data_IF_153560063905
#
_entry.id   IF_153560063905
#
_cell.length_a   1.000
_cell.length_b   1.000
_cell.length_c   1.000
_cell.angle_alpha   90.00
_cell.angle_beta   90.00
_cell.angle_gamma   90.00
#
_symmetry.space_group_name_H-M   'P 1'
#
loop_
_entity.id
_entity.type
_entity.pdbx_description
1 polymer ?
#
# COMPACT_ATOMS: atom_id res chain seq x y z
N UNK A 1 9.66 -13.11 -14.34
CA UNK A 1 8.61 -12.95 -13.44
C UNK A 1 9.20 -12.21 -12.73
N UNK A 2 8.86 -10.53 -12.41
CA UNK A 2 9.59 -9.61 -11.39
C UNK A 2 9.24 -10.21 -10.18
N UNK A 3 10.16 -10.62 -9.39
CA UNK A 3 9.95 -11.08 -7.94
C UNK A 3 9.91 -9.50 -7.24
N UNK A 4 8.61 -9.09 -6.92
CA UNK A 4 8.49 -8.38 -6.13
C UNK A 4 8.13 -8.88 -4.68
N UNK A 5 8.67 -8.04 -3.74
CA UNK A 5 8.55 -8.22 -2.61
C UNK A 5 7.45 -7.42 -1.85
N UNK A 6 6.26 -7.84 -1.51
CA UNK A 6 5.41 -6.62 -0.62
C UNK A 6 5.19 -7.01 0.84
N UNK A 7 5.70 -6.17 1.77
CA UNK A 7 5.77 -6.38 3.32
C UNK A 7 4.70 -5.71 3.21
N UNK A 8 3.87 -5.59 4.87
CA UNK A 8 3.44 -5.11 5.56
C UNK A 8 3.81 -4.70 6.87
N UNK A 9 4.27 -3.50 7.25
CA UNK A 9 4.92 -2.67 8.72
C UNK A 9 3.93 -3.25 9.59
N UNK A 10 4.77 -3.27 11.03
CA UNK A 10 3.61 -3.30 12.36
C UNK A 10 3.07 -2.36 11.92
N UNK A 11 3.38 -1.63 12.04
CA UNK A 11 2.70 -0.12 12.15
C UNK A 11 1.57 -0.44 11.07
N UNK A 12 1.60 -0.82 10.32
CA UNK A 12 0.25 -1.01 9.14
C UNK A 12 -0.30 -1.95 9.98
N UNK A 13 0.10 -3.01 9.96
CA UNK A 13 -1.03 -4.30 10.67
C UNK A 13 -1.56 -4.14 11.76
N UNK A 14 -1.25 -3.67 12.44
CA UNK A 14 -1.86 -2.70 13.96
C UNK A 14 -3.10 -2.13 13.20
N UNK A 15 -2.78 -0.96 12.63
CA UNK A 15 -4.07 0.26 12.06
C UNK A 15 -4.83 -0.96 11.45
N UNK A 16 -4.25 -1.81 10.64
CA UNK A 16 -5.74 -2.38 9.55
C UNK A 16 -6.84 -3.15 10.65
N UNK A 17 -5.61 -3.92 11.60
CA UNK A 17 -6.28 -4.74 13.03
C UNK A 17 -7.24 -3.84 13.97
N UNK A 18 -7.36 -2.10 14.03
CA UNK A 18 -7.75 -1.51 14.56
C UNK A 18 -8.93 -1.17 13.56
N UNK A 19 -9.21 -1.45 12.65
CA UNK A 19 -10.19 -0.82 11.42
C UNK A 19 -10.61 -2.22 10.74
N UNK A 20 -10.58 -3.24 11.22
CA UNK A 20 -11.21 -5.26 10.97
C UNK A 20 -10.47 -5.23 9.34
N UNK A 21 -9.51 -4.27 8.92
CA UNK A 21 -9.30 -4.65 7.75
C UNK A 21 -8.24 -5.61 7.38
N UNK A 22 -7.76 -6.57 8.05
CA UNK A 22 -6.74 -7.23 7.63
C UNK A 22 -7.09 -8.20 6.74
N UNK A 23 -7.86 -8.91 6.28
CA UNK A 23 -7.89 -9.58 5.24
C UNK A 23 -7.93 -8.43 3.80
N UNK A 24 -8.52 -7.30 3.60
CA UNK A 24 -8.27 -6.42 2.56
C UNK A 24 -7.07 -5.82 2.38
N UNK A 25 -6.27 -6.01 3.53
CA UNK A 25 -4.50 -5.28 3.71
C UNK A 25 -3.94 -6.31 2.91
N UNK A 26 -4.22 -7.66 3.10
CA UNK A 26 -3.76 -8.51 2.77
C UNK A 26 -3.94 -9.21 1.41
N UNK A 27 -5.05 -9.01 1.10
CA UNK A 27 -5.15 -9.12 -0.60
C UNK A 27 -4.30 -7.63 -1.46
N UNK A 28 -4.83 -6.78 -0.84
CA UNK A 28 -4.23 -5.80 -1.21
C UNK A 28 -2.16 -6.04 -1.49
N UNK A 29 -1.72 -6.60 -0.39
CA UNK A 29 -0.49 -7.13 0.10
C UNK A 29 0.08 -7.77 -1.37
N UNK A 30 -0.82 -9.06 -1.74
CA UNK A 30 -0.97 -9.91 -2.92
C UNK A 30 -0.80 -8.93 -4.40
N UNK A 31 -1.98 -8.16 -4.21
CA UNK A 31 -1.90 -7.19 -5.64
C UNK A 31 -0.62 -6.08 -5.99
N UNK A 32 0.03 -5.97 -4.91
CA UNK A 32 1.07 -5.19 -4.63
C UNK A 32 2.34 -5.97 -5.19
N UNK A 33 2.38 -7.36 -5.04
CA UNK A 33 3.71 -7.87 -5.85
C UNK A 33 3.88 -8.38 -6.99
N UNK A 34 1.87 -8.54 -7.47
CA UNK A 34 2.13 -8.48 -9.08
C UNK A 34 1.87 -6.53 -9.68
N UNK A 35 1.60 -5.75 -8.95
CA UNK A 35 1.19 -4.54 -9.97
C UNK A 35 1.65 -3.60 -8.51
N UNK A 36 3.30 -3.22 -8.42
CA UNK A 36 3.62 -2.21 -7.65
C UNK A 36 3.43 -1.01 -7.54
N UNK A 37 2.99 -0.55 -8.69
CA UNK A 37 2.86 0.68 -9.20
C UNK A 37 1.40 1.10 -8.91
N UNK A 38 0.42 0.28 -8.47
CA UNK A 38 -0.57 0.56 -8.38
C UNK A 38 -1.71 1.80 -7.45
N UNK A 39 -2.30 2.94 -8.35
CA UNK A 39 -2.45 4.19 -7.61
C UNK A 39 -1.95 5.26 -8.00
N UNK A 40 -1.83 6.32 -7.10
CA UNK A 40 -1.31 7.41 -7.65
C UNK A 40 0.37 7.48 -6.98
N UNK A 41 1.36 8.51 -7.89
CA UNK A 41 2.92 8.64 -6.96
C UNK A 41 2.27 10.06 -5.79
N UNK A 42 2.77 10.19 -4.98
CA UNK A 42 2.66 10.73 -4.30
C UNK A 42 4.24 12.10 -4.38
N UNK A 43 4.02 13.05 -4.86
CA UNK A 43 5.43 13.95 -4.98
C UNK A 43 6.55 13.23 -6.20
N UNK A 44 7.05 14.13 -6.28
CA UNK A 44 8.30 13.73 -7.02
C UNK A 44 9.22 12.30 -6.65
N UNK A 45 9.55 11.67 -7.86
CA UNK A 45 10.14 10.34 -7.90
C UNK A 45 11.27 10.52 -7.12
N UNK A 46 12.07 10.09 -6.29
CA UNK A 46 13.17 9.99 -5.70
C UNK A 46 14.63 9.94 -6.48
N UNK A 47 16.01 10.59 -6.41
CA UNK A 47 17.37 10.31 -7.25
C UNK A 47 17.36 8.93 -7.16
N UNK A 48 17.05 8.34 -5.97
CA UNK A 48 17.54 6.59 -5.62
C UNK A 48 16.49 6.08 -6.18
N UNK A 49 15.44 5.92 -6.92
CA UNK A 49 14.28 5.70 -7.53
C UNK A 49 13.10 5.16 -7.09
N UNK A 50 12.92 5.53 -5.44
CA UNK A 50 12.35 5.19 -4.42
C UNK A 50 10.93 6.03 -5.01
N UNK A 51 9.75 5.63 -5.33
CA UNK A 51 8.47 6.00 -4.90
C UNK A 51 7.52 5.99 -3.95
N UNK A 52 7.13 6.82 -3.43
CA UNK A 52 6.35 7.05 -2.30
C UNK A 52 4.47 6.80 -3.28
N UNK A 53 3.55 6.26 -2.58
CA UNK A 53 2.62 5.86 -3.43
C UNK A 53 1.21 5.85 -2.82
N UNK A 54 0.03 6.28 -2.89
CA UNK A 54 -0.91 5.95 -2.53
C UNK A 54 -2.21 4.59 -3.07
N UNK A 55 -2.64 4.22 -2.74
CA UNK A 55 -3.69 3.46 -3.39
C UNK A 55 -5.18 3.45 -2.07
N UNK A 56 -6.47 2.94 -2.60
CA UNK A 56 -7.24 2.86 -1.97
C UNK A 56 -7.71 1.20 -2.04
N UNK A 57 -8.17 0.87 -0.58
CA UNK A 57 -9.27 -0.30 -0.63
C UNK A 57 -10.41 0.27 -0.22
N UNK A 58 -11.39 -0.09 -1.30
CA UNK A 58 -12.83 -0.05 -1.33
C UNK A 58 -13.35 -0.60 -0.46
N UNK A 59 -14.87 0.33 0.33
CA UNK A 59 -15.52 -0.16 1.45
C UNK A 59 -16.43 -1.59 0.85
N UNK A 60 -16.75 -2.01 1.96
CA UNK A 60 -16.93 -3.57 2.04
C UNK A 60 -18.40 -3.11 3.33
N UNK A 61 -19.10 -4.38 2.97
CA UNK A 61 -20.23 -4.16 4.12
C UNK A 61 -19.68 -4.07 5.52
N UNK A 62 -18.38 -4.91 5.64
CA UNK A 62 -17.73 -4.59 6.97
C UNK A 62 -16.68 -3.50 7.45
N UNK A 63 -16.05 -3.42 6.55
CA UNK A 63 -14.55 -2.92 6.50
C UNK A 63 -14.73 -1.27 5.35
N UNK A 64 -15.06 -0.03 6.15
CA UNK A 64 -14.67 1.01 5.22
C UNK A 64 -13.60 1.37 4.45
N UNK A 65 -14.26 2.26 3.61
CA UNK A 65 -13.00 2.65 2.59
C UNK A 65 -11.48 3.00 3.06
N UNK A 66 -10.62 2.81 2.62
CA UNK A 66 -9.43 2.68 3.52
C UNK A 66 -8.24 3.47 2.55
N UNK A 67 -7.59 4.73 2.83
CA UNK A 67 -6.51 4.74 2.05
C UNK A 67 -5.26 4.10 2.47
N UNK A 68 -4.47 3.65 1.78
CA UNK A 68 -2.64 3.16 1.91
C UNK A 68 -2.16 3.98 1.36
N UNK A 69 -1.13 3.96 1.73
CA UNK A 69 0.19 4.48 1.80
C UNK A 69 1.36 3.22 1.83
N UNK A 70 2.35 3.81 0.72
CA UNK A 70 3.43 2.63 0.67
C UNK A 70 4.42 3.18 -0.21
N UNK A 71 5.91 2.58 0.31
CA UNK A 71 6.74 2.65 -0.80
C UNK A 71 7.12 1.58 -1.75
N UNK A 72 7.06 1.68 -2.77
CA UNK A 72 8.33 1.03 -3.59
C UNK A 72 9.82 1.18 -3.55
N UNK A 73 9.99 0.35 -3.96
CA UNK A 73 11.57 0.67 -4.09
C UNK A 73 12.50 -0.43 -5.11
N UNK A 74 12.46 0.00 -6.64
CA UNK A 74 12.88 -1.06 -7.51
C UNK A 74 14.23 -1.59 -7.51
N UNK A 75 15.20 -0.93 -6.49
CA UNK A 75 16.86 -0.93 -6.37
C UNK A 75 17.43 -0.93 -5.04
N UNK A 76 17.95 -1.83 -4.77
CA UNK A 76 18.32 -3.13 -5.25
C UNK A 76 17.28 -4.31 -5.77
N UNK A 77 17.31 -5.08 -6.60
CA UNK A 77 16.70 -6.07 -6.10
C UNK A 77 16.71 -7.63 -5.55
N UNK A 78 15.92 -7.96 -5.04
CA UNK A 78 14.29 -7.57 -5.29
C UNK A 78 13.60 -6.32 -5.41
N UNK A 79 12.74 -6.14 -6.13
CA UNK A 79 12.04 -4.53 -5.69
C UNK A 79 10.97 -4.45 -4.82
N UNK A 80 11.40 -3.64 -4.10
CA UNK A 80 10.15 -3.95 -2.38
C UNK A 80 9.46 -2.91 -2.79
N UNK A 81 8.10 -3.54 -1.94
CA UNK A 81 6.71 -2.57 -1.67
C UNK A 81 6.92 -2.53 -0.25
N UNK A 82 6.64 -1.76 0.41
CA UNK A 82 6.46 -1.79 1.87
C UNK A 82 5.01 -0.59 2.65
N UNK A 83 3.99 -1.27 2.81
CA UNK A 83 3.07 -0.70 3.32
C UNK A 83 2.72 -0.35 4.66
N UNK A 84 3.36 1.49 4.62
CA UNK A 84 3.40 1.93 5.88
C UNK A 84 2.25 2.38 6.80
N UNK A 85 1.14 2.59 5.94
CA UNK A 85 -0.08 3.73 6.77
C UNK A 85 -1.00 3.17 6.09
N UNK A 86 -1.89 2.76 7.01
CA UNK A 86 -3.71 2.25 6.74
C UNK A 86 -4.28 3.27 7.35
N UNK A 87 -5.26 4.10 6.45
CA UNK A 87 -5.83 5.31 7.38
C UNK A 87 -7.36 5.15 6.88
N UNK A 88 -8.30 5.79 7.59
CA UNK A 88 -10.04 5.93 6.94
C UNK A 88 -9.66 6.58 5.89
N UNK A 89 -10.66 6.13 4.72
CA UNK A 89 -10.64 7.03 3.47
C UNK A 89 -12.02 8.07 4.53
N UNK A 90 -11.11 9.11 4.18
CA UNK A 90 -12.46 10.22 4.60
C UNK A 90 -13.25 11.11 3.08
N UNK A 91 -13.00 10.05 2.35
CA UNK A 91 -13.91 10.49 0.73
C UNK A 91 -13.24 11.44 0.39
N UNK A 92 -12.54 12.50 0.60
CA UNK A 92 -11.56 13.66 0.04
C UNK A 92 -11.03 13.24 -1.40
N UNK A 93 -11.66 13.38 -2.45
CA UNK A 93 -10.86 13.00 -3.83
C UNK A 93 -10.45 13.98 -4.14
N UNK A 94 -8.97 13.73 -3.98
CA UNK A 94 -8.23 14.41 -4.63
C UNK A 94 -8.40 14.44 -6.18
#
# INVERSE_FOLDING_TARGET
MSDVIAVVTVRATQLAKGLGAEQALEELRHELELAPRLGVLLGPRRPDGLEVRKTRIEATSDVPGLAVAYVYTPSPPPPTVAITSVTPDDGVRE
#
